data_IF_696857252730
#
_entry.id   IF_696857252730
#
_cell.length_a   1.000
_cell.length_b   1.000
_cell.length_c   1.000
_cell.angle_alpha   90.00
_cell.angle_beta   90.00
_cell.angle_gamma   90.00
#
_symmetry.space_group_name_H-M   'P 1'
#
loop_
_entity.id
_entity.type
_entity.pdbx_description
1 polymer ?
#
# COMPACT_ATOMS: atom_id res chain seq x y z
N UNK A 1 58.01 49.42 -16.55
CA UNK A 1 57.11 48.09 -17.13
C UNK A 1 57.54 46.72 -16.42
N UNK A 2 56.71 46.21 -15.67
CA UNK A 2 55.44 45.82 -15.58
C UNK A 2 54.95 44.85 -14.55
N UNK A 3 54.35 45.13 -13.75
CA UNK A 3 52.77 44.86 -14.01
C UNK A 3 52.47 44.15 -12.23
N UNK A 4 51.74 44.39 -11.50
CA UNK A 4 51.15 44.16 -9.91
C UNK A 4 49.88 43.68 -10.90
N UNK A 5 50.02 42.43 -10.40
CA UNK A 5 48.76 41.32 -10.38
C UNK A 5 47.73 41.13 -9.14
N UNK A 6 46.84 41.82 -9.87
CA UNK A 6 45.63 41.78 -8.26
C UNK A 6 44.53 40.73 -8.98
N UNK A 7 44.73 39.78 -7.88
CA UNK A 7 43.73 38.64 -7.91
C UNK A 7 42.20 39.05 -7.04
N UNK A 8 41.70 38.77 -8.22
CA UNK A 8 39.94 39.22 -7.35
C UNK A 8 40.04 37.77 -7.20
N UNK A 9 39.24 38.05 -5.92
CA UNK A 9 38.63 36.03 -5.78
C UNK A 9 36.97 36.76 -5.87
N UNK A 10 36.24 35.58 -6.61
CA UNK A 10 35.34 35.83 -6.55
C UNK A 10 34.65 34.66 -5.69
N UNK A 11 33.96 34.77 -4.40
CA UNK A 11 33.04 34.20 -3.58
C UNK A 11 31.57 33.83 -4.81
N UNK A 12 31.57 32.58 -4.95
CA UNK A 12 30.22 32.01 -5.55
C UNK A 12 29.71 31.65 -4.49
N UNK A 13 28.66 32.34 -3.67
CA UNK A 13 28.09 31.73 -3.25
C UNK A 13 26.75 31.58 -3.69
N UNK A 14 27.14 30.08 -3.39
CA UNK A 14 26.06 29.12 -3.94
C UNK A 14 24.88 29.25 -2.85
N UNK A 15 23.57 30.14 -3.50
CA UNK A 15 22.38 30.26 -3.32
C UNK A 15 21.64 28.62 -3.10
N UNK A 16 21.36 27.73 -2.31
CA UNK A 16 20.58 26.75 -2.18
C UNK A 16 19.11 26.75 -2.89
N UNK A 17 18.43 26.64 -3.61
CA UNK A 17 17.33 27.71 -3.51
C UNK A 17 16.49 26.46 -3.33
N UNK A 18 15.71 26.83 -2.43
CA UNK A 18 15.03 25.99 -1.30
C UNK A 18 13.36 26.29 -2.39
N UNK A 19 13.24 24.77 -2.79
CA UNK A 19 12.02 25.05 -3.13
C UNK A 19 10.50 25.40 -2.69
N UNK A 20 9.97 26.01 -3.32
CA UNK A 20 8.56 26.74 -2.46
C UNK A 20 8.04 25.60 -2.09
N UNK A 21 7.21 25.47 -0.91
CA UNK A 21 6.28 24.77 -0.12
C UNK A 21 4.86 24.51 -1.02
N UNK A 22 4.92 23.56 -2.12
CA UNK A 22 3.50 23.32 -2.49
C UNK A 22 2.60 22.84 -2.07
N UNK A 23 2.63 22.25 -1.02
CA UNK A 23 1.58 21.13 -0.37
C UNK A 23 0.70 22.30 0.08
N UNK A 24 0.45 23.11 0.30
CA UNK A 24 -0.55 24.14 0.65
C UNK A 24 -1.07 23.42 2.24
N UNK A 25 -0.32 22.88 2.94
CA UNK A 25 -0.95 22.84 4.71
C UNK A 25 -1.64 21.21 4.28
N UNK A 26 -0.82 20.56 3.19
CA UNK A 26 -1.40 18.99 3.18
C UNK A 26 -0.46 18.21 3.97
N UNK A 27 -0.79 17.28 4.92
CA UNK A 27 0.30 16.53 5.79
C UNK A 27 -0.46 15.01 5.78
N UNK A 28 0.39 14.34 5.08
CA UNK A 28 -0.50 13.08 4.83
C UNK A 28 -0.03 11.85 5.77
N UNK A 29 0.48 11.91 7.21
CA UNK A 29 0.48 11.57 8.38
C UNK A 29 -0.05 12.32 9.42
N UNK A 30 -1.30 12.95 8.90
CA UNK A 30 -1.82 13.74 9.91
C UNK A 30 -3.00 13.23 11.02
N UNK A 31 -2.83 13.12 12.21
CA UNK A 31 -4.03 12.55 13.45
C UNK A 31 -4.75 13.17 13.28
N UNK A 32 -6.34 12.79 13.33
CA UNK A 32 -7.77 13.15 13.93
C UNK A 32 -8.29 13.50 15.15
N UNK A 33 -8.50 14.18 15.51
CA UNK A 33 -8.90 14.66 16.69
C UNK A 33 -10.57 13.62 17.24
N UNK A 34 -10.67 13.44 16.01
CA UNK A 34 -12.47 12.53 15.92
C UNK A 34 -12.81 11.52 15.84
N UNK A 35 -11.38 10.93 15.49
CA UNK A 35 -11.17 9.51 15.72
C UNK A 35 -10.19 8.81 16.60
N UNK A 36 -10.32 7.68 16.77
CA UNK A 36 -9.79 6.92 17.63
C UNK A 36 -8.94 5.65 16.59
N UNK A 37 -7.83 5.68 16.51
CA UNK A 37 -7.06 4.73 16.26
C UNK A 37 -6.25 3.60 16.60
N UNK A 38 -6.63 2.14 16.76
CA UNK A 38 -6.11 1.14 17.37
C UNK A 38 -5.52 0.21 16.55
N UNK A 39 -4.41 -0.19 16.60
CA UNK A 39 -3.49 -1.42 15.98
C UNK A 39 -4.25 -2.47 16.29
N UNK A 40 -4.26 -3.43 15.05
CA UNK A 40 -5.30 -4.86 15.48
C UNK A 40 -4.54 -5.89 14.41
N UNK A 41 -5.16 -7.16 14.93
CA UNK A 41 -4.31 -8.21 14.03
C UNK A 41 -5.35 -9.40 13.89
N UNK A 42 -5.50 -10.06 12.87
CA UNK A 42 -6.40 -11.10 12.67
C UNK A 42 -5.39 -12.35 11.78
N UNK A 43 -6.18 -13.56 11.50
CA UNK A 43 -5.84 -13.93 10.95
C UNK A 43 -6.54 -14.27 9.33
N UNK A 44 -6.00 -14.42 8.39
CA UNK A 44 -6.55 -14.88 7.19
C UNK A 44 -6.35 -16.30 6.48
N UNK A 45 -7.34 -16.94 6.08
CA UNK A 45 -7.90 -18.51 5.25
C UNK A 45 -6.07 -19.52 5.48
N UNK A 46 -4.93 -18.48 5.41
CA UNK A 46 -3.51 -19.29 5.40
C UNK A 46 -3.00 -19.34 6.55
N UNK A 47 -3.84 -19.01 7.74
CA UNK A 47 -2.91 -18.87 9.15
C UNK A 47 -2.19 -17.87 9.48
N UNK A 48 -1.58 -17.03 8.25
CA UNK A 48 -0.95 -15.77 8.18
C UNK A 48 -1.52 -14.59 9.32
N UNK A 49 -1.14 -14.12 10.45
CA UNK A 49 -1.43 -12.89 10.84
C UNK A 49 -1.44 -11.55 10.22
N UNK A 50 -2.08 -10.68 9.80
CA UNK A 50 -2.78 -9.76 9.34
C UNK A 50 -2.45 -8.47 9.88
N UNK A 51 -1.95 -7.76 9.77
CA UNK A 51 -1.35 -6.64 10.83
C UNK A 51 -2.58 -5.60 10.15
N UNK A 52 -3.42 -4.60 11.14
CA UNK A 52 -4.01 -3.54 10.53
C UNK A 52 -4.35 -2.41 11.53
N UNK A 53 -4.77 -1.15 10.82
CA UNK A 53 -5.14 -0.33 12.27
C UNK A 53 -6.74 0.38 11.46
N UNK A 54 -7.57 0.13 13.18
CA UNK A 54 -8.70 0.24 12.94
C UNK A 54 -9.01 1.41 13.57
N UNK A 55 -9.63 2.51 12.46
CA UNK A 55 -10.13 3.60 12.61
C UNK A 55 -11.70 3.91 13.05
N UNK A 56 -12.40 4.03 14.58
CA UNK A 56 -13.29 4.27 15.15
C UNK A 56 -13.93 5.99 15.33
N UNK A 57 -14.52 6.83 14.56
CA UNK A 57 -15.31 7.88 15.22
C UNK A 57 -15.56 7.92 16.44
N UNK A 58 -15.15 8.83 17.18
CA UNK A 58 -15.37 8.86 19.19
C UNK A 58 -16.73 9.48 19.86
N UNK A 59 -17.55 9.82 18.42
CA UNK A 59 -18.90 10.37 19.02
C UNK A 59 -19.89 8.77 18.47
N UNK A 60 -19.23 7.84 18.03
CA UNK A 60 -20.32 7.12 17.64
C UNK A 60 -20.83 6.23 18.50
N UNK A 61 -22.40 5.88 17.96
CA UNK A 61 -23.38 5.14 18.93
C UNK A 61 -22.65 3.87 19.01
N UNK A 62 -22.16 3.38 20.58
CA UNK A 62 -21.78 2.35 20.78
C UNK A 62 -23.46 1.53 20.87
N UNK A 63 -24.06 1.50 20.98
CA UNK A 63 -25.49 1.01 20.99
C UNK A 63 -25.97 0.03 19.44
N UNK A 64 -25.46 1.10 18.67
CA UNK A 64 -25.93 0.34 16.98
C UNK A 64 -24.94 0.34 16.38
N UNK A 65 -25.15 -0.30 15.16
CA UNK A 65 -24.03 -0.92 14.28
C UNK A 65 -24.15 -0.18 13.17
N UNK A 66 -22.75 -0.11 12.65
CA UNK A 66 -22.11 0.82 11.68
C UNK A 66 -21.73 0.42 10.34
N UNK A 67 -21.80 1.24 9.26
CA UNK A 67 -21.50 0.78 8.02
C UNK A 67 -19.58 0.74 8.22
N UNK A 68 -18.65 -0.45 7.39
CA UNK A 68 -17.29 -0.29 7.65
C UNK A 68 -16.47 -0.52 6.18
N UNK A 69 -15.56 0.17 6.26
CA UNK A 69 -14.93 -0.10 5.20
C UNK A 69 -13.35 -0.69 4.98
N UNK A 70 -12.97 -1.65 4.60
CA UNK A 70 -11.72 -1.91 4.11
C UNK A 70 -10.59 -0.70 2.99
N UNK A 71 -9.44 -0.79 3.92
CA UNK A 71 -8.95 0.38 2.89
C UNK A 71 -7.41 -0.32 2.72
N UNK A 72 -7.18 -0.95 1.17
CA UNK A 72 -5.90 -1.36 0.69
C UNK A 72 -4.67 -0.17 0.34
N UNK A 73 -3.41 -0.42 0.62
CA UNK A 73 -2.20 0.27 0.47
C UNK A 73 -2.19 0.10 -1.73
N UNK A 74 -0.97 1.17 -1.91
CA UNK A 74 -0.86 0.48 -2.91
C UNK A 74 0.54 -0.24 -3.09
N UNK A 75 0.78 -0.97 -3.84
CA UNK A 75 1.58 -2.10 -3.90
C UNK A 75 2.56 -1.72 -4.05
N UNK A 76 3.88 -2.36 -3.09
CA UNK A 76 4.87 -1.40 -2.50
C UNK A 76 4.84 -0.72 -1.14
N UNK A 77 3.60 -0.31 -0.73
CA UNK A 77 3.18 0.48 0.11
C UNK A 77 3.20 -0.46 1.50
N UNK A 78 3.00 0.19 2.87
CA UNK A 78 2.26 -0.12 4.14
C UNK A 78 1.55 0.64 4.25
N UNK A 79 0.38 0.05 4.98
CA UNK A 79 -0.94 0.91 5.80
C UNK A 79 -0.52 2.25 6.51
N UNK A 80 1.04 2.75 7.17
CA UNK A 80 0.67 3.62 7.52
C UNK A 80 0.82 4.92 6.20
N UNK A 81 1.09 4.49 5.56
CA UNK A 81 1.45 5.76 4.14
C UNK A 81 -0.45 6.26 3.53
N UNK A 82 -0.64 5.94 2.37
CA UNK A 82 -2.15 6.57 2.12
C UNK A 82 -2.84 5.70 2.36
N UNK A 83 -2.98 4.58 3.17
CA UNK A 83 -4.14 3.60 3.52
C UNK A 83 -4.61 4.26 4.65
N UNK A 84 -3.67 4.40 5.89
CA UNK A 84 -3.92 5.14 6.56
C UNK A 84 -4.75 6.28 7.01
N UNK A 85 -4.00 7.38 5.68
CA UNK A 85 -4.47 8.61 5.39
C UNK A 85 -6.45 8.35 4.94
N UNK A 86 -6.08 7.34 4.53
CA UNK A 86 -8.11 7.38 3.62
C UNK A 86 -9.07 6.99 4.69
N UNK A 87 -8.32 5.88 5.22
CA UNK A 87 -9.01 5.31 6.36
C UNK A 87 -9.71 6.32 7.54
N UNK A 88 -8.64 7.18 8.06
CA UNK A 88 -8.88 7.79 9.04
C UNK A 88 -9.99 9.66 8.50
N UNK A 89 -9.54 9.44 6.65
CA UNK A 89 -10.99 10.52 6.13
C UNK A 89 -11.98 9.78 6.69
N UNK A 90 -12.25 8.49 6.00
CA UNK A 90 -13.49 7.75 6.19
C UNK A 90 -14.03 7.93 6.96
N UNK A 91 -13.12 7.10 8.36
CA UNK A 91 -13.72 7.61 9.81
C UNK A 91 -14.40 8.81 10.19
N UNK A 92 -13.63 9.99 9.99
CA UNK A 92 -13.90 11.47 9.84
C UNK A 92 -15.35 11.63 9.34
N UNK A 93 -15.78 10.76 8.46
CA UNK A 93 -17.02 10.66 7.75
C UNK A 93 -18.38 9.48 8.49
N UNK A 94 -18.02 9.33 9.20
CA UNK A 94 -18.60 7.98 9.88
C UNK A 94 -18.81 6.66 9.99
N UNK A 95 -17.87 5.88 9.26
CA UNK A 95 -17.50 4.70 8.71
C UNK A 95 -16.08 3.94 10.32
N UNK A 96 -16.70 2.67 10.43
CA UNK A 96 -15.72 2.12 10.96
C UNK A 96 -14.34 2.04 9.82
N UNK A 97 -13.42 2.08 9.81
CA UNK A 97 -12.33 1.95 8.92
C UNK A 97 -11.15 0.97 9.02
N UNK A 98 -10.80 -0.07 8.29
CA UNK A 98 -9.73 -0.11 8.59
C UNK A 98 -8.51 -0.56 7.42
N UNK A 99 -7.79 0.13 7.93
CA UNK A 99 -6.20 -0.06 6.88
C UNK A 99 -5.73 -1.64 7.00
N UNK A 100 -5.16 -2.24 6.18
CA UNK A 100 -4.39 -3.41 6.43
C UNK A 100 -3.37 -3.57 6.00
N UNK A 101 -2.00 -3.86 6.14
CA UNK A 101 -1.02 -4.39 5.52
C UNK A 101 -1.45 -5.43 4.93
N UNK A 102 -0.85 -5.71 3.38
CA UNK A 102 -1.03 -7.10 2.63
C UNK A 102 -0.35 -7.92 3.23
N UNK A 103 -0.44 -9.59 3.52
CA UNK A 103 0.64 -10.76 3.66
C UNK A 103 2.23 -9.86 3.02
N UNK A 104 3.24 -10.45 3.58
CA UNK A 104 4.80 -10.36 3.53
C UNK A 104 4.72 -8.74 3.13
N UNK A 105 4.26 -8.09 3.65
CA UNK A 105 4.94 -6.43 3.67
C UNK A 105 4.24 -5.57 5.05
N UNK A 106 4.56 -5.09 5.38
CA UNK A 106 4.51 -3.92 6.36
C UNK A 106 5.09 -5.20 7.88
N UNK A 107 3.43 -5.12 8.90
CA UNK A 107 3.73 -5.41 10.17
C UNK A 107 2.90 -7.01 9.91
N UNK A 108 2.65 -7.31 8.89
CA UNK A 108 1.70 -8.53 8.50
C UNK A 108 2.71 -9.79 8.60
N UNK A 109 2.54 -10.93 8.66
CA UNK A 109 3.33 -12.21 8.95
C UNK A 109 3.39 -12.18 6.89
N UNK A 110 4.54 -13.38 7.24
CA UNK A 110 4.74 -14.23 5.66
C UNK A 110 6.80 -14.31 5.59
N UNK A 111 7.07 -15.03 4.73
CA UNK A 111 8.64 -15.40 4.54
C UNK A 111 8.29 -15.97 2.70
N UNK A 112 9.36 -15.60 1.92
CA UNK A 112 10.17 -14.32 1.82
C UNK A 112 9.21 -12.85 1.90
N UNK A 113 10.05 -12.04 2.77
CA UNK A 113 9.25 -10.62 3.12
C UNK A 113 9.28 -10.05 1.61
N UNK A 114 8.32 -9.09 1.35
CA UNK A 114 8.17 -8.64 0.05
C UNK A 114 7.97 -9.34 -1.10
N UNK A 115 7.55 -11.01 -0.95
CA UNK A 115 6.78 -11.77 -1.75
C UNK A 115 5.61 -10.88 -2.77
N UNK A 116 5.23 -10.94 -3.75
CA UNK A 116 4.40 -10.82 -4.63
C UNK A 116 3.45 -11.88 -5.05
N UNK A 117 2.36 -12.14 -4.24
CA UNK A 117 1.40 -13.05 -4.28
C UNK A 117 -0.10 -12.78 -4.54
N UNK A 118 -0.44 -12.11 -5.51
CA UNK A 118 -2.24 -11.88 -6.21
C UNK A 118 -3.01 -12.46 -5.17
N UNK A 119 -2.65 -13.66 -5.40
CA UNK A 119 -3.91 -14.93 -4.53
C UNK A 119 -4.33 -14.49 -3.00
N UNK A 120 -2.49 -14.43 -2.45
CA UNK A 120 -3.25 -14.57 -1.02
C UNK A 120 -3.63 -12.73 -0.85
N UNK A 121 -3.11 -11.92 -1.20
CA UNK A 121 -3.69 -10.40 -0.87
C UNK A 121 -5.08 -10.60 -1.38
N UNK A 122 -5.51 -11.11 -2.07
CA UNK A 122 -7.50 -11.31 -2.39
C UNK A 122 -7.81 -11.72 -1.31
N UNK A 123 -7.24 -12.17 -0.62
CA UNK A 123 -7.62 -13.67 0.55
C UNK A 123 -7.76 -12.46 1.94
N UNK A 124 -6.72 -11.57 1.74
CA UNK A 124 -6.06 -10.71 2.88
C UNK A 124 -7.65 -9.81 3.14
N UNK A 125 -8.37 -9.16 1.96
CA UNK A 125 -9.54 -8.64 1.74
C UNK A 125 -10.53 -9.48 2.25
N UNK A 126 -10.49 -10.47 2.56
CA UNK A 126 -11.77 -11.33 2.83
C UNK A 126 -11.45 -11.24 4.27
N UNK A 127 -10.21 -11.99 4.76
CA UNK A 127 -9.85 -11.86 6.36
C UNK A 127 -10.15 -10.19 6.79
N UNK A 128 -9.92 -9.04 6.09
CA UNK A 128 -10.24 -8.28 6.88
C UNK A 128 -11.81 -7.72 6.82
N UNK A 129 -12.58 -8.19 6.09
CA UNK A 129 -13.90 -8.66 6.31
C UNK A 129 -14.71 -9.21 7.15
N UNK A 130 -14.06 -10.94 7.35
CA UNK A 130 -14.20 -11.73 8.33
C UNK A 130 -13.99 -10.90 9.39
N UNK A 131 -12.68 -10.00 9.49
CA UNK A 131 -12.41 -9.32 11.05
C UNK A 131 -13.44 -7.75 11.23
N UNK A 132 -13.86 -7.41 10.32
CA UNK A 132 -14.92 -6.46 10.31
C UNK A 132 -15.94 -6.99 10.76
N UNK A 133 -16.91 -7.91 10.28
CA UNK A 133 -18.25 -8.14 10.22
C UNK A 133 -18.50 -9.42 11.31
N UNK A 134 -17.06 -9.79 11.98
CA UNK A 134 -17.45 -10.06 13.39
C UNK A 134 -17.56 -9.08 14.68
N UNK A 135 -17.18 -7.81 14.38
CA UNK A 135 -17.24 -6.20 15.56
C UNK A 135 -18.71 -5.99 15.49
N UNK A 136 -18.57 -6.20 17.74
CA UNK A 136 -20.06 -5.81 17.66
C UNK A 136 -20.54 -4.44 17.07
N UNK A 137 -19.79 -3.80 16.92
CA UNK A 137 -20.31 -2.11 15.99
C UNK A 137 -20.37 -1.83 15.20
N UNK A 138 -19.59 -3.02 13.94
CA UNK A 138 -20.03 -3.06 12.65
C UNK A 138 -21.16 -4.28 12.28
N UNK A 139 -21.89 -3.31 11.37
CA UNK A 139 -23.03 -3.85 10.27
C UNK A 139 -22.35 -4.65 9.27
N UNK A 140 -22.53 -6.00 9.32
CA UNK A 140 -21.71 -6.96 8.53
C UNK A 140 -22.44 -6.80 7.17
N UNK A 141 -23.56 -6.66 6.99
CA UNK A 141 -24.40 -6.55 5.96
C UNK A 141 -24.20 -4.87 4.80
N UNK A 142 -22.90 -4.15 5.69
CA UNK A 142 -22.88 -3.00 5.09
C UNK A 142 -21.00 -2.77 5.07
N UNK A 143 -20.35 -3.76 4.28
CA UNK A 143 -19.20 -3.46 4.40
C UNK A 143 -18.94 -2.93 2.99
N UNK A 144 -17.51 -1.63 2.97
CA UNK A 144 -17.49 -1.85 1.81
C UNK A 144 -15.61 -1.61 1.96
N UNK A 145 -14.79 -1.41 0.23
CA UNK A 145 -13.94 -1.87 0.25
C UNK A 145 -13.12 -0.73 -0.51
N UNK A 146 -12.11 -0.25 -0.47
CA UNK A 146 -11.57 0.97 -0.95
C UNK A 146 -9.74 0.58 -1.32
N UNK A 147 -10.13 0.67 -2.62
CA UNK A 147 -8.09 -0.32 -2.84
C UNK A 147 -7.56 1.13 -3.40
N UNK A 148 -6.49 1.42 -3.13
CA UNK A 148 -5.10 2.31 -3.84
C UNK A 148 -4.03 1.86 -4.66
N UNK A 149 -4.11 2.60 -5.85
CA UNK A 149 -3.46 2.05 -6.94
C UNK A 149 -3.45 0.19 -6.91
N UNK A 150 -2.18 -0.39 -7.01
CA UNK A 150 -2.28 -1.70 -7.05
C UNK A 150 -2.99 -2.38 -6.22
N UNK A 151 -3.55 -1.83 -4.94
CA UNK A 151 -4.56 -2.64 -4.60
C UNK A 151 -6.03 -2.33 -4.97
N UNK A 152 -6.32 -1.46 -5.90
CA UNK A 152 -7.51 -1.39 -6.48
C UNK A 152 -7.66 -2.49 -7.62
N UNK A 153 -6.69 -3.06 -8.13
CA UNK A 153 -7.02 -4.78 -8.86
C UNK A 153 -7.40 -5.11 -7.99
N UNK A 154 -6.72 -5.54 -6.98
CA UNK A 154 -6.64 -6.68 -5.61
C UNK A 154 -8.34 -6.81 -5.15
N UNK A 155 -8.81 -5.71 -4.92
CA UNK A 155 -10.05 -5.54 -4.04
C UNK A 155 -10.96 -5.77 -5.40
N UNK A 156 -11.14 -5.90 -6.37
CA UNK A 156 -12.14 -5.70 -7.25
C UNK A 156 -11.94 -7.78 -7.76
N UNK A 157 -10.63 -8.40 -7.46
CA UNK A 157 -10.32 -9.42 -7.60
C UNK A 157 -10.95 -10.32 -6.52
N UNK A 158 -11.08 -9.83 -5.31
CA UNK A 158 -11.81 -10.27 -3.99
C UNK A 158 -13.52 -9.99 -4.18
N UNK A 159 -13.62 -9.26 -4.53
CA UNK A 159 -15.16 -9.06 -4.86
C UNK A 159 -15.85 -9.73 -5.87
N UNK A 160 -15.35 -10.36 -6.78
CA UNK A 160 -16.01 -11.05 -7.91
C UNK A 160 -15.93 -12.32 -7.08
N UNK A 161 -15.68 -13.11 -5.98
CA UNK A 161 -15.67 -14.20 -5.30
C UNK A 161 -16.13 -14.00 -3.80
N UNK A 162 -16.29 -12.56 -3.04
CA UNK A 162 -16.67 -12.37 -1.72
C UNK A 162 -18.07 -11.40 -1.95
N UNK A 163 -19.11 -12.33 -1.82
CA UNK A 163 -20.52 -11.38 -2.35
C UNK A 163 -20.91 -10.10 -0.73
N UNK A 164 -19.94 -10.57 0.71
CA UNK A 164 -20.14 -9.59 1.83
C UNK A 164 -20.06 -8.43 1.23
N UNK A 165 -18.50 -8.07 0.41
CA UNK A 165 -18.32 -6.86 0.16
C UNK A 165 -19.51 -6.18 -0.82
N UNK A 166 -19.93 -5.21 -0.04
CA UNK A 166 -21.38 -4.17 -0.90
C UNK A 166 -20.89 -3.09 -1.72
N UNK A 167 -19.82 -2.60 -1.96
CA UNK A 167 -19.21 -1.73 -2.89
C UNK A 167 -17.75 -1.52 -2.87
N UNK A 168 -17.36 -1.28 -3.90
CA UNK A 168 -16.39 -1.46 -4.14
C UNK A 168 -15.83 0.28 -4.80
N UNK A 169 -14.33 0.92 -4.08
CA UNK A 169 -14.53 2.03 -4.57
C UNK A 169 -12.99 2.07 -5.11
N UNK A 170 -11.88 2.72 -6.02
CA UNK A 170 -10.40 2.10 -6.52
C UNK A 170 -10.24 4.10 -6.42
N UNK A 171 -8.79 4.20 -6.27
CA UNK A 171 -8.32 5.12 -6.19
C UNK A 171 -7.25 5.09 -7.46
N UNK A 172 -6.96 5.96 -8.17
CA UNK A 172 -5.75 5.59 -9.46
C UNK A 172 -4.84 4.10 -9.69
N UNK A 173 -6.30 2.96 -9.82
CA UNK A 173 -5.92 1.79 -9.76
C UNK A 173 -5.00 1.46 -10.68
N UNK A 174 -4.52 0.00 -10.55
CA UNK A 174 -3.65 -0.46 -11.24
C UNK A 174 -3.71 -1.85 -11.37
N UNK A 175 -4.26 -2.66 -12.95
CA UNK A 175 -3.96 -3.84 -12.52
C UNK A 175 -2.60 -4.52 -12.76
N UNK A 176 -2.46 -4.67 -11.67
CA UNK A 176 -0.67 -5.09 -11.79
C UNK A 176 -0.27 -6.36 -12.18
N UNK A 177 -0.86 -7.11 -12.90
CA UNK A 177 -1.16 -8.45 -13.88
C UNK A 177 -0.46 -7.57 -15.64
N UNK A 178 -1.84 -6.50 -15.72
CA UNK A 178 -1.65 -5.97 -16.70
C UNK A 178 -0.60 -5.15 -16.60
N UNK A 179 0.11 -4.96 -15.84
CA UNK A 179 1.51 -3.64 -16.07
C UNK A 179 2.40 -4.47 -15.77
N UNK A 180 2.83 -5.93 -14.94
CA UNK A 180 3.78 -6.35 -14.92
C UNK A 180 3.80 -6.90 -16.37
N UNK A 181 2.67 -7.65 -17.57
CA UNK A 181 2.84 -8.27 -18.37
C UNK A 181 2.83 -6.74 -19.50
N UNK A 182 2.32 -5.48 -19.62
CA UNK A 182 2.80 -5.06 -20.90
C UNK A 182 3.09 -3.74 -20.51
N UNK A 183 3.71 -3.67 -19.33
CA UNK A 183 4.26 -2.36 -18.87
C UNK A 183 3.21 -1.63 -18.28
N UNK A 184 3.56 -0.43 -18.02
CA UNK A 184 2.69 1.20 -18.29
C UNK A 184 2.76 2.08 -19.64
N UNK A 185 1.36 1.99 -19.96
CA UNK A 185 0.71 2.89 -21.33
C UNK A 185 1.48 1.33 -22.77
N UNK A 186 1.12 -0.01 -22.31
CA UNK A 186 2.33 -0.68 -22.97
C UNK A 186 3.71 -0.07 -23.39
N UNK A 187 4.72 0.01 -22.50
CA UNK A 187 5.82 0.42 -22.59
C UNK A 187 6.61 -1.27 -22.98
N UNK A 188 6.13 -2.50 -22.30
CA UNK A 188 6.89 -3.35 -22.58
C UNK A 188 6.64 -3.95 -23.49
N UNK A 189 7.67 -4.19 -24.70
CA UNK A 189 7.49 -5.30 -26.01
C UNK A 189 7.64 -6.74 -25.26
N UNK A 190 7.34 -7.59 -26.30
CA UNK A 190 6.75 -8.58 -26.49
C UNK A 190 8.51 -9.54 -26.06
N UNK A 191 9.20 -8.95 -27.05
CA UNK A 191 10.48 -9.53 -26.82
C UNK A 191 11.46 -9.20 -25.22
N UNK A 192 11.08 -7.88 -25.04
CA UNK A 192 11.52 -7.39 -23.46
C UNK A 192 10.84 -8.32 -22.49
N UNK A 193 9.47 -8.65 -22.41
CA UNK A 193 8.62 -9.66 -21.66
C UNK A 193 9.38 -10.79 -21.73
N UNK A 194 9.44 -11.63 -23.21
CA UNK A 194 10.49 -12.88 -23.59
C UNK A 194 11.99 -12.87 -22.42
N UNK A 195 12.16 -11.85 -22.20
CA UNK A 195 13.96 -11.73 -21.68
C UNK A 195 13.52 -11.63 -20.64
N UNK A 196 12.54 -10.99 -20.06
CA UNK A 196 12.01 -10.65 -18.36
C UNK A 196 11.78 -11.83 -17.88
N UNK A 197 11.16 -12.96 -18.73
CA UNK A 197 10.64 -14.41 -18.12
C UNK A 197 11.67 -15.24 -18.62
N UNK A 198 12.67 -15.26 -19.63
CA UNK A 198 13.87 -16.11 -19.41
C UNK A 198 14.51 -15.72 -18.21
N UNK A 199 14.93 -14.55 -18.29
CA UNK A 199 16.03 -14.13 -16.70
C UNK A 199 15.32 -14.50 -15.68
N UNK A 200 14.19 -14.47 -15.33
CA UNK A 200 13.54 -14.61 -13.73
C UNK A 200 13.79 -16.52 -13.96
N UNK A 201 13.52 -17.21 -14.89
CA UNK A 201 13.56 -18.37 -15.13
C UNK A 201 14.64 -18.97 -15.08
N UNK A 202 15.79 -18.69 -15.11
CA UNK A 202 17.79 -18.85 -15.10
C UNK A 202 18.11 -18.84 -13.96
N UNK A 203 16.99 -17.48 -13.43
CA UNK A 203 17.89 -17.07 -11.86
C UNK A 203 17.32 -17.92 -10.97
N UNK A 204 16.17 -18.97 -11.50
CA UNK A 204 15.87 -20.15 -10.42
C UNK A 204 16.85 -20.98 -9.88
N UNK A 205 17.81 -21.09 -11.45
CA UNK A 205 18.98 -22.56 -11.29
C UNK A 205 19.96 -21.59 -10.24
N UNK A 206 20.53 -20.45 -10.42
CA UNK A 206 21.54 -19.49 -9.71
C UNK A 206 21.04 -19.92 -8.27
N UNK A 207 19.75 -19.28 -8.09
CA UNK A 207 19.60 -19.51 -6.72
C UNK A 207 19.22 -20.91 -5.83
N UNK A 208 18.84 -22.08 -6.61
CA UNK A 208 18.80 -23.32 -6.48
C UNK A 208 20.05 -23.75 -6.26
N UNK A 209 21.10 -23.50 -7.10
CA UNK A 209 22.85 -23.96 -6.72
C UNK A 209 23.10 -23.29 -5.61
N UNK A 210 22.61 -22.29 -4.54
CA UNK A 210 23.20 -21.39 -3.69
C UNK A 210 23.95 -20.41 -3.86
N UNK A 211 23.72 -19.70 -5.00
CA UNK A 211 24.23 -18.25 -5.60
C UNK A 211 22.68 -17.32 -4.96
N UNK A 212 23.25 -16.04 -5.17
CA UNK A 212 22.63 -14.68 -4.57
C UNK A 212 21.42 -14.89 -5.57
N UNK A 213 19.94 -14.74 -4.23
CA UNK A 213 18.90 -13.96 -4.74
C UNK A 213 18.74 -12.04 -5.37
N UNK A 214 18.33 -12.45 -6.71
CA UNK A 214 18.10 -11.22 -7.03
C UNK A 214 16.77 -10.80 -7.12
N UNK A 215 16.68 -9.52 -6.91
CA UNK A 215 15.17 -8.71 -6.36
C UNK A 215 14.96 -7.84 -7.57
N UNK A 216 13.96 -7.60 -8.10
CA UNK A 216 13.18 -6.71 -9.12
C UNK A 216 12.66 -5.49 -8.16
N UNK A 217 12.40 -4.55 -9.12
CA UNK A 217 11.58 -2.94 -8.88
C UNK A 217 10.85 -3.23 -7.86
N UNK A 218 10.82 -2.41 -6.43
CA UNK A 218 9.78 -1.84 -5.67
C UNK A 218 10.71 -2.44 -4.15
N UNK A 219 11.72 -3.33 -4.23
CA UNK A 219 12.40 -3.62 -2.82
C UNK A 219 13.49 -2.96 -2.04
N UNK A 220 13.32 -1.80 -1.37
CA UNK A 220 14.46 -1.56 -0.73
C UNK A 220 15.60 -2.69 -0.16
N UNK A 221 16.92 -2.72 -1.04
CA UNK A 221 18.07 -3.50 -0.15
C UNK A 221 18.53 -3.08 1.35
N UNK A 222 18.02 -1.55 1.35
CA UNK A 222 18.33 -1.12 2.76
C UNK A 222 17.72 -0.35 2.55
N UNK A 223 18.55 0.94 3.99
CA UNK A 223 17.68 1.87 4.33
C UNK A 223 19.05 2.14 4.41
N UNK A 224 19.67 3.40 3.51
CA UNK A 224 20.80 3.84 3.94
C UNK A 224 20.50 5.02 4.43
#
# INVERSE_FOLDING_TARGET
MKKLIISLALLTSSFSALGADMSKGADNFYKSDKVTAQKVTFKNQYNMTVAGNLFVPNDLNQGAKHPAIVVGHPMGAVKEQSANLYAQKLAEHGFVALSLDLSFWGESEGQPRNAVLPDVYTEDFSAAVDFLGTRPLVDRDRIGVLGICGSGGLVISAAKIDPRMKAIATVSMYDMGGVNRNGLKHSLTLEQRKKIIKEAAEQRYVEFTGGETKYTSGTCHGLN
#
